data_IF_772220423783
#
_entry.id   IF_772220423783
#
_cell.length_a   1.000
_cell.length_b   1.000
_cell.length_c   1.000
_cell.angle_alpha   90.00
_cell.angle_beta   90.00
_cell.angle_gamma   90.00
#
_symmetry.space_group_name_H-M   'P 1'
#
loop_
_entity.id
_entity.type
_entity.pdbx_description
1 polymer ?
#
# COMPACT_ATOMS: atom_id res chain seq x y z
N UNK A 1 -7.82 -9.48 6.84
CA UNK A 1 -6.83 -9.72 8.29
C UNK A 1 -5.81 -8.60 8.82
N UNK A 2 -4.97 -9.27 7.26
CA UNK A 2 -4.07 -7.82 7.37
C UNK A 2 -4.40 -6.58 7.17
N UNK A 3 -5.24 -6.01 6.44
CA UNK A 3 -5.86 -4.62 6.48
C UNK A 3 -6.18 -4.03 7.60
N UNK A 4 -7.06 -4.77 8.52
CA UNK A 4 -7.34 -4.50 9.96
C UNK A 4 -5.99 -4.41 11.22
N UNK A 5 -5.06 -5.02 10.97
CA UNK A 5 -3.46 -4.92 11.61
C UNK A 5 -3.25 -3.39 10.97
N UNK A 6 -2.86 -3.55 9.60
CA UNK A 6 -2.31 -2.18 9.54
C UNK A 6 -3.20 -0.88 9.56
N UNK A 7 -4.54 -1.03 9.77
CA UNK A 7 -5.43 -0.22 10.52
C UNK A 7 -4.86 0.35 11.49
N UNK A 8 -5.10 -0.86 12.13
CA UNK A 8 -4.81 -0.58 13.85
C UNK A 8 -3.64 0.05 14.08
N UNK A 9 -2.19 -0.53 13.51
CA UNK A 9 -0.90 -0.19 13.86
C UNK A 9 -0.99 1.38 13.04
N UNK A 10 -1.39 1.85 12.07
CA UNK A 10 -1.67 3.19 11.48
C UNK A 10 -2.07 4.13 12.38
N UNK A 11 -3.33 3.52 12.82
CA UNK A 11 -4.33 4.76 13.48
C UNK A 11 -3.32 5.34 15.54
N UNK A 12 -2.58 4.05 15.61
CA UNK A 12 -1.51 3.90 16.99
C UNK A 12 -0.06 4.96 16.64
N UNK A 13 0.02 5.32 15.43
CA UNK A 13 0.88 6.56 14.72
C UNK A 13 0.50 7.39 14.30
N UNK A 14 -1.01 7.90 14.98
CA UNK A 14 -1.80 9.01 14.39
C UNK A 14 -2.37 9.72 13.09
N UNK A 15 -2.62 8.03 12.13
CA UNK A 15 -3.07 8.67 11.04
C UNK A 15 -4.22 8.01 11.36
N UNK A 16 -4.82 8.97 10.57
CA UNK A 16 -6.32 8.69 9.93
C UNK A 16 -6.97 7.54 9.05
N UNK A 17 -7.15 6.75 8.79
CA UNK A 17 -7.13 5.37 8.25
C UNK A 17 -8.89 5.25 7.71
N UNK A 18 -9.34 5.29 6.45
CA UNK A 18 -9.85 4.60 5.76
C UNK A 18 -9.63 3.26 5.50
N UNK A 19 -10.76 2.08 5.65
CA UNK A 19 -10.68 1.17 4.92
C UNK A 19 -11.84 1.04 3.48
N UNK A 20 -11.32 0.42 2.47
CA UNK A 20 -12.35 0.55 1.13
C UNK A 20 -12.09 -0.73 0.83
N UNK A 21 -13.20 -1.50 1.11
CA UNK A 21 -13.91 -2.63 -0.28
C UNK A 21 -14.91 -2.76 -0.33
N UNK A 22 -14.97 -2.82 -1.81
CA UNK A 22 -16.56 -2.62 -2.33
C UNK A 22 -17.63 -4.17 -2.35
N UNK A 23 -16.53 -5.10 -1.95
CA UNK A 23 -17.24 -6.44 -1.72
C UNK A 23 -17.61 -6.33 -0.12
N UNK A 24 -18.84 -7.26 -0.32
CA UNK A 24 -19.66 -6.78 0.91
C UNK A 24 -19.45 -8.24 2.07
N UNK A 25 -19.71 -9.37 0.95
CA UNK A 25 -18.82 -10.45 1.23
C UNK A 25 -17.69 -10.23 2.02
N UNK A 26 -16.94 -9.53 2.24
CA UNK A 26 -15.33 -9.56 2.83
C UNK A 26 -15.53 -8.28 4.22
N UNK A 27 -16.65 -8.17 4.59
CA UNK A 27 -16.95 -6.73 5.42
C UNK A 27 -16.77 -7.66 7.15
N UNK A 28 -15.63 -6.83 7.61
CA UNK A 28 -15.33 -7.60 8.56
C UNK A 28 -16.47 -7.15 10.14
N UNK A 29 -16.17 -7.72 11.15
CA UNK A 29 -17.35 -7.29 12.24
C UNK A 29 -17.07 -5.52 12.43
N UNK A 30 -17.86 -4.97 13.16
CA UNK A 30 -17.92 -3.45 13.79
C UNK A 30 -16.29 -3.64 14.28
N UNK A 31 -16.26 -2.71 13.99
CA UNK A 31 -14.74 -2.16 14.29
C UNK A 31 -14.77 -0.28 13.96
N UNK A 32 -13.90 0.01 15.33
CA UNK A 32 -14.25 1.55 15.26
C UNK A 32 -13.07 1.93 13.84
N UNK A 33 -12.74 1.38 13.18
CA UNK A 33 -12.26 2.02 11.53
C UNK A 33 -13.39 2.08 10.63
N UNK A 34 -13.10 3.76 10.36
CA UNK A 34 -13.60 4.39 9.55
C UNK A 34 -13.47 3.13 7.87
N UNK A 35 -14.98 2.86 7.65
CA UNK A 35 -15.11 1.84 6.06
C UNK A 35 -15.48 3.15 4.80
N UNK A 36 -15.73 2.19 3.68
CA UNK A 36 -16.60 2.58 2.36
C UNK A 36 -16.71 1.48 1.77
N UNK A 37 -17.75 1.61 1.51
CA UNK A 37 -17.94 0.37 -0.44
C UNK A 37 -18.10 0.99 -1.37
N UNK A 38 -17.44 1.68 -1.68
CA UNK A 38 -17.18 2.34 -2.71
C UNK A 38 -16.40 2.04 -3.46
N UNK A 39 -16.19 2.08 -4.69
CA UNK A 39 -15.03 1.58 -6.10
C UNK A 39 -13.46 2.01 -5.69
N UNK A 40 -12.68 1.22 -5.53
CA UNK A 40 -11.88 1.86 -5.27
C UNK A 40 -11.09 3.16 -5.57
N UNK A 41 -11.33 3.50 -7.29
CA UNK A 41 -11.18 4.18 -7.58
C UNK A 41 -11.82 6.20 -7.08
N UNK A 42 -13.14 5.62 -7.05
CA UNK A 42 -13.68 6.63 -6.56
C UNK A 42 -13.83 6.91 -5.06
N UNK A 43 -13.17 5.88 -4.36
CA UNK A 43 -13.13 5.95 -2.62
C UNK A 43 -11.60 6.86 -2.77
N UNK A 44 -10.55 6.76 -3.59
CA UNK A 44 -9.15 7.41 -3.41
C UNK A 44 -9.81 9.09 -3.84
N UNK A 45 -10.49 8.84 -4.82
CA UNK A 45 -11.01 10.63 -5.23
C UNK A 45 -11.40 11.20 -4.09
N UNK A 46 -12.59 10.33 -3.74
CA UNK A 46 -13.28 11.38 -2.47
C UNK A 46 -12.48 11.22 -1.40
N UNK A 47 -11.57 10.75 -0.76
CA UNK A 47 -10.29 10.83 -0.26
C UNK A 47 -9.33 12.17 -0.06
N UNK A 48 -9.10 12.45 -1.59
CA UNK A 48 -8.45 13.68 -1.76
C UNK A 48 -7.31 13.51 -1.04
N UNK A 49 -6.33 12.53 -1.61
CA UNK A 49 -5.22 12.36 -1.10
C UNK A 49 -4.22 13.67 -1.17
N UNK A 50 -3.63 13.97 -0.04
CA UNK A 50 -2.32 15.38 -0.13
C UNK A 50 -1.07 14.19 0.01
N UNK A 51 0.07 15.24 0.33
CA UNK A 51 1.38 15.09 0.06
C UNK A 51 1.49 14.30 1.98
N UNK A 52 0.48 13.90 2.70
CA UNK A 52 0.40 13.45 4.08
C UNK A 52 0.18 12.02 3.61
N UNK A 53 -0.54 11.77 2.81
CA UNK A 53 -1.57 10.60 2.89
C UNK A 53 -0.50 9.19 1.84
N UNK A 54 -1.23 8.14 2.58
CA UNK A 54 -0.38 6.83 1.97
C UNK A 54 -1.55 5.56 1.64
N UNK A 55 -1.90 5.09 0.20
CA UNK A 55 -2.48 4.18 0.13
C UNK A 55 -2.05 2.80 -0.07
N UNK A 56 -2.64 2.18 0.35
CA UNK A 56 -1.72 0.33 0.31
C UNK A 56 -3.10 -0.51 -0.39
N UNK A 57 -2.82 -1.26 -1.58
CA UNK A 57 -3.88 -1.96 -2.09
C UNK A 57 -3.67 -3.27 -1.45
N UNK A 58 -4.09 -3.88 -0.94
CA UNK A 58 -4.30 -5.37 0.15
C UNK A 58 -5.27 -6.25 -0.20
N UNK A 59 -6.06 -6.29 -1.61
CA UNK A 59 -7.34 -6.89 -1.57
C UNK A 59 -6.83 -7.93 -2.65
N UNK A 60 -5.66 -8.36 -3.21
CA UNK A 60 -5.58 -9.50 -3.99
C UNK A 60 -6.33 -9.75 -5.34
N UNK A 61 -7.34 -8.88 -5.48
CA UNK A 61 -7.51 -8.74 -6.36
C UNK A 61 -7.04 -7.65 -7.42
N UNK A 62 -6.64 -8.08 -8.91
CA UNK A 62 -5.90 -7.12 -9.52
C UNK A 62 -6.90 -6.18 -10.18
N UNK A 63 -7.62 -6.30 -10.52
CA UNK A 63 -8.90 -5.28 -11.09
C UNK A 63 -9.27 -4.33 -9.41
N UNK A 64 -9.65 -4.44 -8.54
CA UNK A 64 -9.40 -3.43 -7.73
C UNK A 64 -8.54 -2.63 -7.30
N UNK A 65 -7.63 -3.31 -7.11
CA UNK A 65 -5.97 -2.72 -6.93
C UNK A 65 -5.49 -2.13 -7.85
N UNK A 66 -5.53 -2.50 -9.29
CA UNK A 66 -5.15 -1.38 -10.32
C UNK A 66 -6.27 -0.35 -10.28
N UNK A 67 -7.80 -0.22 -9.51
CA UNK A 67 -8.23 0.98 -9.91
C UNK A 67 -7.69 1.93 -8.86
N UNK A 68 -7.53 1.46 -7.46
CA UNK A 68 -6.87 2.09 -6.41
C UNK A 68 -5.33 3.05 -6.96
N UNK A 69 -4.45 2.04 -7.46
CA UNK A 69 -3.18 2.38 -7.70
C UNK A 69 -3.67 3.78 -8.50
N UNK A 70 -3.99 3.50 -9.97
CA UNK A 70 -4.51 4.35 -11.35
C UNK A 70 -4.05 5.68 -10.32
N UNK A 71 -5.31 5.78 -9.12
CA UNK A 71 -5.89 7.06 -8.81
C UNK A 71 -4.60 7.61 -7.74
N UNK A 72 -4.03 6.86 -7.21
CA UNK A 72 -3.16 6.97 -5.93
C UNK A 72 -1.85 7.70 -6.45
N UNK A 73 -0.98 6.84 -7.93
CA UNK A 73 0.10 7.02 -8.38
C UNK A 73 -0.50 8.48 -9.05
N UNK A 74 -1.63 8.68 -9.41
CA UNK A 74 -1.45 10.22 -10.05
C UNK A 74 -1.89 11.47 -8.77
N UNK A 75 -1.86 10.46 -8.08
CA UNK A 75 -2.06 11.79 -6.62
C UNK A 75 -0.78 12.20 -6.13
N UNK A 76 -0.89 13.12 -4.87
CA UNK A 76 0.22 13.71 -4.29
C UNK A 76 0.57 12.79 -3.17
N UNK A 77 -0.24 11.80 -2.93
CA UNK A 77 0.10 10.87 -1.79
C UNK A 77 1.68 10.09 -1.47
N UNK A 78 2.05 10.57 -0.37
CA UNK A 78 3.84 10.36 -0.35
C UNK A 78 4.46 8.84 -0.70
N UNK A 79 3.17 7.95 -0.20
CA UNK A 79 3.25 6.61 -0.01
C UNK A 79 2.69 5.97 -1.13
N UNK A 80 3.02 5.03 -2.00
CA UNK A 80 1.64 4.06 -2.68
C UNK A 80 2.45 2.80 -2.69
N UNK A 81 1.48 1.69 -1.94
CA UNK A 81 2.26 0.07 -2.20
C UNK A 81 0.58 -0.79 -2.14
N UNK A 82 1.34 -1.68 -2.74
CA UNK A 82 1.01 -2.59 -3.15
C UNK A 82 1.20 -4.22 -3.01
N UNK A 83 0.26 -4.93 -2.47
CA UNK A 83 0.94 -6.51 -2.27
C UNK A 83 0.60 -7.28 -3.35
N UNK A 84 1.70 -8.23 -3.30
CA UNK A 84 2.18 -9.11 -4.58
C UNK A 84 3.29 -9.75 -4.28
N UNK A 85 3.92 -10.63 -5.26
CA UNK A 85 5.02 -10.98 -5.60
C UNK A 85 5.82 -10.12 -6.53
N UNK A 86 6.99 -10.60 -6.78
CA UNK A 86 7.72 -9.50 -7.77
C UNK A 86 7.46 -9.67 -9.16
N UNK A 87 7.03 -11.02 -9.41
CA UNK A 87 6.07 -11.18 -10.70
C UNK A 87 5.28 -10.46 -11.11
N UNK A 88 4.23 -10.68 -10.23
CA UNK A 88 3.03 -9.83 -10.14
C UNK A 88 2.62 -8.56 -10.17
N UNK A 89 3.90 -7.76 -9.55
CA UNK A 89 4.55 -6.46 -9.51
C UNK A 89 4.67 -6.17 -10.94
N UNK A 90 5.66 -6.84 -11.61
CA UNK A 90 6.22 -6.71 -13.12
C UNK A 90 4.99 -6.81 -14.39
N UNK A 91 3.48 -7.43 -13.81
CA UNK A 91 2.87 -7.56 -14.82
C UNK A 91 1.33 -6.52 -14.24
N UNK A 92 1.29 -6.33 -13.63
CA UNK A 92 0.81 -4.58 -12.53
C UNK A 92 1.26 -3.61 -13.52
N UNK A 93 2.69 -3.40 -13.31
CA UNK A 93 3.11 -2.21 -13.84
C UNK A 93 2.78 -2.08 -15.51
N UNK A 94 2.69 -3.42 -15.82
CA UNK A 94 2.65 -3.07 -17.19
C UNK A 94 1.58 -2.83 -17.78
N UNK A 95 0.20 -3.34 -16.91
CA UNK A 95 -0.77 -3.54 -17.09
C UNK A 95 -1.62 -1.75 -17.02
N UNK A 96 -0.92 -0.83 -15.72
CA UNK A 96 -0.62 0.16 -15.45
C UNK A 96 -0.40 1.15 -16.08
N UNK A 97 1.00 1.00 -17.10
CA UNK A 97 1.28 1.86 -18.35
C UNK A 97 0.43 1.33 -19.42
N UNK A 98 -0.26 0.06 -20.16
CA UNK A 98 -1.03 0.12 -20.51
C UNK A 98 -2.65 0.65 -21.29
N UNK A 99 -3.08 0.38 -19.72
CA UNK A 99 -4.66 0.20 -20.24
C UNK A 99 -5.09 1.36 -19.14
N UNK A 100 -4.33 2.30 -18.46
CA UNK A 100 -3.96 3.93 -17.54
C UNK A 100 -3.21 4.46 -17.94
N UNK A 101 -2.20 4.56 -19.09
CA UNK A 101 -1.20 5.67 -19.64
C UNK A 101 -0.62 5.93 -18.37
N UNK A 102 0.02 5.30 -17.40
CA UNK A 102 0.94 6.00 -16.21
C UNK A 102 2.16 6.46 -16.69
N UNK A 103 2.85 7.07 -16.69
CA UNK A 103 4.12 7.50 -17.20
C UNK A 103 5.44 6.41 -16.10
N UNK A 104 6.33 6.35 -16.87
CA UNK A 104 7.53 5.88 -16.11
C UNK A 104 7.76 6.32 -14.27
N UNK A 105 7.41 7.42 -14.32
CA UNK A 105 7.95 8.69 -13.30
C UNK A 105 6.50 8.26 -11.97
N UNK A 106 5.49 8.09 -12.61
CA UNK A 106 4.36 7.57 -12.12
C UNK A 106 4.57 6.21 -11.37
N UNK A 107 4.57 5.18 -12.32
CA UNK A 107 4.88 4.45 -11.72
C UNK A 107 6.46 3.41 -10.86
N UNK A 108 7.21 4.61 -11.37
CA UNK A 108 8.60 4.64 -10.02
C UNK A 108 8.04 5.21 -8.99
N UNK A 109 6.66 5.42 -8.31
CA UNK A 109 6.12 5.58 -7.24
C UNK A 109 5.49 4.68 -6.11
N UNK A 110 5.55 3.77 -7.08
CA UNK A 110 4.83 2.43 -6.68
C UNK A 110 5.57 1.31 -5.71
N UNK A 111 5.46 1.01 -4.83
CA UNK A 111 6.29 0.12 -4.13
C UNK A 111 5.54 -1.40 -3.82
N UNK A 112 6.11 -1.98 -4.35
CA UNK A 112 5.66 -3.36 -5.35
C UNK A 112 6.64 -4.33 -5.43
N UNK A 113 7.35 -5.19 -4.37
CA UNK A 113 5.91 -5.94 -3.49
C UNK A 113 6.13 -4.73 -2.52
N UNK A 114 5.13 -4.63 -1.54
CA UNK A 114 4.83 -3.21 -0.45
C UNK A 114 5.66 -4.08 0.95
N UNK A 115 6.27 -3.41 1.87
CA UNK A 115 6.83 -3.54 3.36
C UNK A 115 8.44 -3.82 2.76
N UNK A 116 9.12 -3.60 3.88
CA UNK A 116 10.55 -3.77 4.42
C UNK A 116 10.93 -5.70 4.17
N UNK A 117 12.01 -5.89 3.74
CA UNK A 117 11.79 -7.40 3.50
C UNK A 117 12.50 -7.62 5.33
N UNK A 118 12.03 -8.16 5.88
CA UNK A 118 11.93 -8.10 7.36
C UNK A 118 12.24 -9.64 7.91
N UNK A 119 11.37 -10.52 6.47
CA UNK A 119 11.04 -12.42 6.86
C UNK A 119 9.79 -12.17 7.38
N UNK A 120 8.63 -11.43 7.17
CA UNK A 120 7.47 -11.35 7.36
C UNK A 120 6.68 -12.39 6.65
N UNK A 121 6.31 -13.11 7.65
CA UNK A 121 5.09 -14.08 7.41
C UNK A 121 3.83 -14.48 7.83
N UNK A 122 3.47 -13.78 8.68
CA UNK A 122 2.20 -13.28 9.48
C UNK A 122 1.43 -12.45 9.31
N UNK A 123 -0.05 -12.22 8.83
CA UNK A 123 -0.45 -10.96 8.37
C UNK A 123 -0.25 -9.69 9.41
N UNK A 124 -0.08 -9.83 10.97
CA UNK A 124 0.45 -8.80 11.57
C UNK A 124 2.06 -8.21 11.33
N UNK A 125 2.80 -9.58 11.21
CA UNK A 125 4.08 -9.15 10.97
C UNK A 125 4.45 -8.33 9.12
N UNK A 126 3.61 -8.65 8.61
CA UNK A 126 3.49 -8.35 7.10
C UNK A 126 2.70 -6.19 7.44
N UNK A 127 1.89 -6.34 8.25
CA UNK A 127 1.28 -4.90 8.05
C UNK A 127 2.61 -3.66 8.83
N UNK A 128 3.23 -4.65 9.94
CA UNK A 128 4.70 -3.76 10.98
C UNK A 128 5.76 -3.91 9.63
N UNK A 129 5.95 -4.19 8.60
CA UNK A 129 6.78 -4.62 7.33
C UNK A 129 6.01 -2.94 6.36
N UNK A 130 4.94 -2.93 6.06
CA UNK A 130 4.19 -2.12 5.42
C UNK A 130 4.49 -0.69 6.30
N UNK A 131 4.11 -0.93 6.93
CA UNK A 131 4.38 0.39 8.60
C UNK A 131 5.78 0.70 8.32
N UNK A 132 6.70 0.39 8.72
CA UNK A 132 7.62 0.44 8.54
C UNK A 132 8.41 1.00 7.26
N UNK A 133 8.08 0.68 6.60
CA UNK A 133 8.42 1.26 4.76
C UNK A 133 7.55 2.78 4.94
N UNK A 134 6.47 2.71 5.27
CA UNK A 134 6.04 3.97 4.99
C UNK A 134 6.24 5.26 6.33
N UNK A 135 7.10 4.71 7.15
CA UNK A 135 7.69 5.54 7.97
C UNK A 135 8.75 6.07 7.85
N UNK A 136 9.53 4.96 7.40
CA UNK A 136 10.82 5.52 6.73
C UNK A 136 10.77 6.23 5.57
N UNK A 137 9.99 6.32 4.66
CA UNK A 137 9.41 7.13 3.35
C UNK A 137 9.01 8.58 3.95
N UNK A 138 8.40 8.23 5.10
CA UNK A 138 7.56 9.78 5.62
C UNK A 138 8.96 10.29 6.07
N UNK A 139 10.01 9.71 6.31
CA UNK A 139 11.11 10.84 6.96
C UNK A 139 12.32 11.18 6.00
N UNK A 140 11.66 10.25 4.91
CA UNK A 140 12.74 10.73 3.80
C UNK A 140 13.92 9.95 3.58
N UNK A 141 14.09 8.41 3.93
CA UNK A 141 14.87 7.79 4.21
C UNK A 141 14.44 6.64 3.02
N UNK A 142 15.75 6.60 2.50
CA UNK A 142 15.80 5.16 1.00
C UNK A 142 16.50 4.32 1.70
N UNK A 143 15.54 2.78 2.25
CA UNK A 143 16.05 1.78 2.74
C UNK A 143 16.23 0.72 1.01
N UNK A 144 16.41 1.22 0.47
CA UNK A 144 16.64 0.26 -0.80
C UNK A 144 17.94 -0.01 -0.72
N UNK A 145 19.20 0.42 0.43
CA UNK A 145 20.31 -0.46 0.87
C UNK A 145 19.88 -0.43 2.50
N UNK A 146 19.91 -1.56 2.22
CA UNK A 146 19.82 -2.18 3.82
C UNK A 146 20.99 -1.92 4.56
N UNK A 147 20.76 -0.69 5.39
CA UNK A 147 22.23 -0.57 5.90
C UNK A 147 22.49 -1.29 7.34
N UNK A 148 21.95 -2.52 7.75
CA UNK A 148 22.26 -3.93 7.98
C UNK A 148 22.52 -4.73 6.48
N UNK A 149 24.11 -4.32 6.35
CA UNK A 149 24.58 -5.81 5.59
C UNK A 149 25.08 -6.18 7.07
N UNK A 150 24.51 -7.74 7.34
CA UNK A 150 25.18 -8.55 7.88
C UNK A 150 26.85 -8.62 7.94
N UNK A 151 27.52 -8.12 8.29
CA UNK A 151 29.02 -8.18 7.87
C UNK A 151 29.40 -9.82 8.18
N UNK A 152 29.23 -10.63 6.46
CA UNK A 152 29.37 -11.89 7.08
C UNK A 152 31.20 -11.85 7.49
N UNK A 153 31.01 -12.26 8.72
CA UNK A 153 32.87 -12.23 9.37
C UNK A 153 32.94 -13.60 8.52
N UNK A 154 33.72 -13.62 7.75
CA UNK A 154 34.45 -14.77 7.50
C UNK A 154 35.90 -15.01 8.34
#
# INVERSE_FOLDING_TARGET
QMSLYLAEFAKALGFQVLLCDPRQEYAQPATPIERTFAMPDDAVQQFAPDAHSAIVALTHDPKLDDLALMEALRSPAYYVGAIGSKANQAKRRARLAEHFELSQAQLARLHGPVGLNIGARTPSEIALSILAEMTAKRHGLSLTASPFQPKVST
#
